data_IF_531550492471
#
_entry.id   IF_531550492471
#
_cell.length_a   1.000
_cell.length_b   1.000
_cell.length_c   1.000
_cell.angle_alpha   90.00
_cell.angle_beta   90.00
_cell.angle_gamma   90.00
#
_symmetry.space_group_name_H-M   'P 1'
#
loop_
_entity.id
_entity.type
_entity.pdbx_description
1 polymer ?
#
# COMPACT_ATOMS: atom_id res chain seq x y z
N UNK A 1 -9.96 1.03 23.87
CA UNK A 1 -10.05 0.73 22.63
C UNK A 1 -10.35 -0.75 21.82
N UNK A 2 -10.21 -1.85 22.53
CA UNK A 2 -10.11 -3.01 22.01
C UNK A 2 -11.77 -3.50 22.09
N UNK A 3 -12.53 -2.69 22.98
CA UNK A 3 -14.13 -3.14 22.82
C UNK A 3 -14.60 -2.39 21.79
N UNK A 4 -14.20 -1.41 21.11
CA UNK A 4 -15.40 -0.59 20.28
C UNK A 4 -15.74 -1.47 19.05
N UNK A 5 -16.77 -1.26 18.82
CA UNK A 5 -17.82 -2.11 17.78
C UNK A 5 -17.20 -1.77 16.43
N UNK A 6 -16.88 -0.14 15.93
CA UNK A 6 -15.88 0.68 14.84
C UNK A 6 -14.88 -0.60 14.44
N UNK A 7 -14.12 -0.69 15.51
CA UNK A 7 -12.92 -1.29 15.62
C UNK A 7 -13.29 -2.79 14.65
N UNK A 8 -14.14 -3.87 15.69
CA UNK A 8 -14.62 -4.90 15.41
C UNK A 8 -15.19 -4.98 13.91
N UNK A 9 -15.87 -3.78 13.53
CA UNK A 9 -16.51 -4.01 12.02
C UNK A 9 -15.33 -3.72 10.67
N UNK A 10 -14.32 -2.42 11.64
CA UNK A 10 -13.12 -2.69 10.88
C UNK A 10 -12.59 -3.72 10.38
N UNK A 11 -12.07 -4.59 11.43
CA UNK A 11 -11.50 -5.76 10.80
C UNK A 11 -12.17 -6.88 10.29
N UNK A 12 -13.14 -6.64 10.61
CA UNK A 12 -14.47 -7.61 9.99
C UNK A 12 -14.21 -7.70 7.63
N UNK A 13 -14.26 -6.19 7.98
CA UNK A 13 -14.29 -5.56 6.58
C UNK A 13 -13.01 -5.73 5.97
N UNK A 14 -11.64 -5.84 6.67
CA UNK A 14 -10.37 -6.13 6.46
C UNK A 14 -10.27 -7.27 5.91
N UNK A 15 -10.70 -8.45 6.39
CA UNK A 15 -10.72 -9.90 6.69
C UNK A 15 -11.40 -10.25 5.13
N UNK A 16 -12.52 -9.68 5.35
CA UNK A 16 -13.70 -9.98 4.03
C UNK A 16 -12.59 -9.26 2.62
N UNK A 17 -12.45 -8.41 2.36
CA UNK A 17 -11.69 -7.65 1.52
C UNK A 17 -10.10 -7.97 1.25
N UNK A 18 -9.81 -9.07 2.50
CA UNK A 18 -8.51 -9.14 2.57
C UNK A 18 -7.62 -8.02 2.24
N UNK A 19 -7.90 -7.20 2.90
CA UNK A 19 -6.75 -5.65 2.58
C UNK A 19 -5.96 -6.01 2.98
N UNK A 20 -4.56 -5.21 2.53
CA UNK A 20 -3.01 -5.27 2.29
C UNK A 20 -2.99 -3.95 3.13
N UNK A 21 -2.14 -4.00 4.34
CA UNK A 21 -0.95 -2.94 4.79
C UNK A 21 -0.42 -2.31 3.70
N UNK A 22 -0.29 -1.17 3.34
CA UNK A 22 0.08 -0.08 2.32
C UNK A 22 1.18 0.75 3.43
N UNK A 23 2.11 1.73 2.00
CA UNK A 23 2.59 2.47 2.36
C UNK A 23 2.07 3.52 1.08
N UNK A 24 1.84 5.07 1.37
CA UNK A 24 1.64 5.70 0.35
C UNK A 24 2.81 6.48 0.30
N UNK A 25 3.46 7.07 -1.07
CA UNK A 25 4.37 7.92 -1.08
C UNK A 25 3.97 9.14 -2.29
N UNK A 26 3.87 10.32 -2.20
CA UNK A 26 3.97 11.04 -3.16
C UNK A 26 5.29 11.63 -4.05
N UNK A 27 4.91 11.62 -5.36
CA UNK A 27 5.74 11.71 -6.40
C UNK A 27 5.85 12.91 -7.13
N UNK A 28 6.44 13.99 -6.76
CA UNK A 28 5.99 15.55 -7.66
C UNK A 28 7.38 15.28 -8.41
N UNK A 29 7.04 15.18 -9.85
CA UNK A 29 8.75 15.57 -10.76
C UNK A 29 8.50 16.68 -11.16
N UNK A 30 10.28 16.68 -11.32
CA UNK A 30 10.33 18.13 -11.61
C UNK A 30 10.28 18.61 -12.93
N UNK A 31 9.78 17.85 -14.25
CA UNK A 31 9.38 17.68 -15.19
C UNK A 31 7.89 17.12 -15.27
N UNK A 32 7.44 17.13 -16.68
CA UNK A 32 5.91 16.45 -16.44
C UNK A 32 6.20 14.90 -16.45
N UNK A 33 4.53 14.30 -15.88
CA UNK A 33 4.49 12.65 -15.92
C UNK A 33 4.71 12.21 -17.25
N UNK A 34 4.53 12.84 -18.45
CA UNK A 34 4.44 13.00 -20.16
C UNK A 34 5.38 12.40 -20.39
N UNK A 35 6.73 13.42 -19.54
CA UNK A 35 8.14 12.94 -19.76
C UNK A 35 9.07 11.72 -20.08
N UNK A 36 9.38 11.40 -20.78
CA UNK A 36 10.27 10.04 -21.04
C UNK A 36 10.86 9.86 -20.06
N UNK A 37 11.80 11.01 -19.40
CA UNK A 37 12.85 10.21 -18.28
C UNK A 37 12.17 10.35 -17.29
N UNK A 38 11.30 11.10 -16.77
CA UNK A 38 10.16 10.98 -15.61
C UNK A 38 9.35 9.54 -15.78
N UNK A 39 8.95 9.33 -16.70
CA UNK A 39 8.45 7.63 -16.77
C UNK A 39 9.50 6.49 -16.56
N UNK A 40 11.40 6.26 -16.87
CA UNK A 40 11.59 5.69 -16.81
C UNK A 40 12.09 5.95 -15.45
N UNK A 41 12.42 7.33 -14.87
CA UNK A 41 12.75 7.38 -13.09
C UNK A 41 11.78 6.95 -12.58
N UNK A 42 10.68 6.51 -12.61
CA UNK A 42 9.52 5.85 -12.01
C UNK A 42 9.46 4.65 -11.98
N UNK A 43 9.49 4.18 -13.11
CA UNK A 43 9.79 2.39 -13.58
C UNK A 43 10.97 2.27 -12.51
N UNK A 44 12.34 2.55 -12.57
CA UNK A 44 13.08 1.99 -11.95
C UNK A 44 12.93 2.27 -10.48
N UNK A 45 12.31 3.07 -9.85
CA UNK A 45 12.02 3.66 -8.57
C UNK A 45 11.40 2.46 -8.18
N UNK A 46 10.15 2.46 -8.86
CA UNK A 46 8.67 1.18 -8.74
C UNK A 46 9.64 -0.14 -8.67
N UNK A 47 11.04 -0.77 -9.68
CA UNK A 47 11.28 -2.00 -9.52
C UNK A 47 12.41 -2.17 -8.35
N UNK A 48 13.32 -0.89 -7.83
CA UNK A 48 13.80 -0.86 -7.08
C UNK A 48 12.90 -1.24 -5.32
N UNK A 49 11.88 -0.37 -5.29
CA UNK A 49 10.82 -0.78 -3.83
C UNK A 49 10.72 -2.29 -4.01
N UNK A 50 10.18 -2.61 -5.27
CA UNK A 50 9.58 -4.30 -5.44
C UNK A 50 10.43 -4.96 -5.03
N UNK A 51 11.67 -5.02 -5.50
CA UNK A 51 12.90 -5.88 -4.83
C UNK A 51 13.20 -5.66 -3.35
N UNK A 52 12.35 -5.12 -2.01
CA UNK A 52 12.13 -5.01 -0.97
C UNK A 52 11.39 -6.32 -0.37
N UNK A 53 12.28 -7.38 0.01
CA UNK A 53 11.72 -8.68 0.50
C UNK A 53 10.20 -8.83 1.20
N UNK A 54 10.17 -7.77 1.64
CA UNK A 54 8.70 -7.15 2.65
C UNK A 54 7.48 -6.28 1.94
N UNK A 55 7.79 -6.00 0.57
CA UNK A 55 7.02 -5.36 -0.73
C UNK A 55 6.64 -6.64 -0.78
N UNK A 56 5.14 -6.71 -1.29
CA UNK A 56 4.16 -7.45 -2.24
C UNK A 56 4.03 -6.91 -3.71
N UNK A 57 3.12 -5.29 -3.84
CA UNK A 57 3.66 -5.02 -4.89
C UNK A 57 3.79 -3.52 -4.79
N UNK A 58 3.91 -3.25 -6.00
CA UNK A 58 3.78 -1.39 -5.86
C UNK A 58 3.12 -0.52 -7.17
N UNK A 59 2.35 0.07 -6.83
CA UNK A 59 1.21 0.63 -7.98
C UNK A 59 1.42 2.45 -8.11
N UNK A 60 1.64 2.55 -9.15
CA UNK A 60 1.92 3.75 -9.28
C UNK A 60 1.55 4.47 -10.68
N UNK A 61 1.17 5.78 -10.94
CA UNK A 61 0.27 6.71 -12.25
C UNK A 61 0.63 5.47 -13.38
N UNK A 62 1.92 5.19 -13.61
CA UNK A 62 2.53 4.46 -14.84
C UNK A 62 1.69 3.31 -15.02
N UNK A 63 1.20 2.75 -14.26
CA UNK A 63 0.26 1.25 -13.92
C UNK A 63 -1.05 1.79 -14.48
N UNK A 64 -1.46 2.36 -14.37
CA UNK A 64 -2.94 2.66 -14.23
C UNK A 64 -3.39 2.27 -15.92
N UNK A 65 -4.67 1.63 -16.20
CA UNK A 65 -5.04 1.52 -17.05
C UNK A 65 -5.77 2.66 -17.88
N UNK A 66 -5.36 2.45 -19.17
CA UNK A 66 -6.36 3.68 -20.57
C UNK A 66 -6.93 3.23 -20.94
N UNK A 67 -8.36 3.41 -20.79
CA UNK A 67 -9.30 2.68 -22.01
C UNK A 67 -10.15 3.76 -22.90
N UNK A 68 -10.05 5.25 -23.26
CA UNK A 68 -10.24 6.26 -24.02
C UNK A 68 -8.82 6.44 -24.83
N UNK A 69 -7.77 6.33 -24.77
CA UNK A 69 -6.79 7.19 -25.24
C UNK A 69 -5.67 5.85 -26.18
N UNK A 70 -6.57 4.87 -26.31
CA UNK A 70 -6.22 3.68 -27.44
C UNK A 70 -7.39 3.73 -28.53
N UNK A 71 -7.06 3.25 -29.81
CA UNK A 71 -7.73 2.97 -30.63
C UNK A 71 -8.48 1.38 -30.66
N UNK A 72 -8.51 0.32 -30.12
CA UNK A 72 -8.72 -0.96 -29.86
C UNK A 72 -10.12 -0.55 -29.51
N UNK A 73 -10.74 -2.01 -29.60
CA UNK A 73 -11.86 -1.98 -29.10
C UNK A 73 -11.75 -2.31 -27.82
N UNK A 74 -13.12 -2.19 -27.06
CA UNK A 74 -13.35 -2.03 -25.83
C UNK A 74 -13.26 -3.54 -25.09
N UNK A 75 -13.32 -4.78 -26.08
CA UNK A 75 -13.26 -5.98 -25.58
C UNK A 75 -11.44 -6.24 -25.43
N UNK A 76 -10.33 -5.71 -26.36
CA UNK A 76 -9.33 -6.16 -26.33
C UNK A 76 -8.76 -4.87 -25.35
N UNK A 77 -9.04 -3.91 -25.07
CA UNK A 77 -8.88 -3.08 -24.35
C UNK A 77 -8.79 -3.43 -23.06
N UNK A 78 -9.82 -4.60 -22.22
CA UNK A 78 -10.08 -4.96 -20.50
C UNK A 78 -9.19 -5.96 -21.04
N UNK A 79 -8.77 -6.61 -22.14
CA UNK A 79 -7.77 -7.79 -21.80
C UNK A 79 -5.99 -7.15 -21.75
N UNK A 80 -6.44 -6.92 -22.72
CA UNK A 80 -4.64 -5.92 -22.54
C UNK A 80 -4.61 -3.81 -22.55
N UNK A 81 -4.85 -3.67 -21.77
CA UNK A 81 -4.64 -2.39 -20.85
C UNK A 81 -3.61 -1.72 -21.64
N UNK A 82 -3.59 -0.78 -22.10
CA UNK A 82 -2.13 0.08 -22.57
C UNK A 82 -2.04 0.63 -20.93
N UNK A 83 -0.79 1.28 -20.68
CA UNK A 83 -0.64 2.16 -20.16
C UNK A 83 0.20 3.56 -19.63
N UNK A 84 1.34 4.64 -18.78
CA UNK A 84 1.56 5.03 -19.87
C UNK A 84 2.51 4.91 -19.95
N UNK A 85 3.38 3.88 -19.33
CA UNK A 85 4.78 3.20 -19.53
C UNK A 85 4.54 2.08 -21.00
N UNK A 86 3.80 2.52 -22.11
CA UNK A 86 3.90 1.94 -22.99
C UNK A 86 4.44 2.47 -23.99
N UNK A 87 5.50 1.81 -25.00
CA UNK A 87 6.11 3.15 -25.79
C UNK A 87 5.52 3.23 -26.54
N UNK A 88 4.64 3.18 -27.40
CA UNK A 88 3.45 3.61 -28.59
C UNK A 88 2.39 4.25 -27.95
N UNK A 89 2.34 4.43 -26.74
CA UNK A 89 0.91 5.45 -26.34
C UNK A 89 1.53 6.91 -26.63
N UNK A 90 0.46 7.48 -26.78
CA UNK A 90 0.46 9.22 -26.78
C UNK A 90 -0.08 9.36 -25.31
N UNK A 91 1.34 9.63 -24.72
CA UNK A 91 1.65 9.78 -23.52
C UNK A 91 0.62 11.28 -23.10
N UNK A 92 0.90 12.28 -23.73
CA UNK A 92 0.09 13.63 -23.32
C UNK A 92 -1.66 13.29 -23.03
N UNK A 93 -2.04 12.50 -24.17
CA UNK A 93 -3.67 12.01 -24.08
C UNK A 93 -3.89 11.12 -23.08
N UNK A 94 -3.00 9.85 -22.85
CA UNK A 94 -2.88 9.24 -21.61
C UNK A 94 -3.25 9.80 -20.25
N UNK A 95 -2.34 10.94 -19.92
CA UNK A 95 -2.10 11.69 -19.15
C UNK A 95 -3.45 12.83 -18.86
N UNK A 96 -3.95 12.68 -19.79
CA UNK A 96 -4.97 13.61 -19.77
C UNK A 96 -5.97 13.18 -19.69
N UNK A 97 -6.32 12.00 -20.11
CA UNK A 97 -7.50 10.99 -19.10
C UNK A 97 -7.11 10.16 -18.19
N UNK A 98 -5.80 10.41 -17.64
CA UNK A 98 -5.89 10.23 -15.90
C UNK A 98 -6.71 10.91 -15.18
N UNK A 99 -6.32 12.23 -15.45
CA UNK A 99 -6.32 13.58 -15.11
C UNK A 99 -8.03 13.87 -14.79
N UNK A 100 -8.71 13.38 -16.09
CA UNK A 100 -10.08 13.28 -16.34
C UNK A 100 -10.88 13.05 -15.59
N UNK A 101 -10.24 11.57 -15.38
CA UNK A 101 -11.12 10.34 -14.83
C UNK A 101 -11.75 11.08 -13.32
N UNK A 102 -12.94 10.25 -12.85
CA UNK A 102 -13.25 10.38 -11.49
C UNK A 102 -12.74 9.46 -10.59
N UNK A 103 -12.46 8.31 -10.96
CA UNK A 103 -11.89 7.65 -10.23
C UNK A 103 -10.04 7.60 -10.09
N UNK A 104 -9.20 8.60 -11.02
CA UNK A 104 -8.05 8.21 -10.52
C UNK A 104 -7.44 10.00 -10.02
N UNK A 105 -8.22 11.00 -10.62
CA UNK A 105 -8.01 12.70 -9.73
C UNK A 105 -8.59 12.30 -8.68
N UNK A 106 -7.83 13.06 -7.71
CA UNK A 106 -7.95 13.48 -6.32
C UNK A 106 -7.69 11.77 -5.27
N UNK A 107 -7.14 10.26 -6.53
CA UNK A 107 -7.02 9.11 -5.59
C UNK A 107 -5.37 8.90 -6.20
N UNK A 108 -5.34 8.89 -7.56
CA UNK A 108 -3.69 8.50 -7.80
C UNK A 108 -3.17 9.76 -8.16
N UNK A 109 -4.01 10.86 -8.44
CA UNK A 109 -3.38 12.17 -9.32
C UNK A 109 -3.85 13.08 -8.49
N UNK A 110 -3.12 14.26 -8.13
CA UNK A 110 -3.69 15.75 -7.55
C UNK A 110 -4.36 16.02 -8.76
N UNK A 111 -5.00 17.52 -8.24
CA UNK A 111 -5.82 18.42 -9.30
C UNK A 111 -5.37 19.29 -9.80
N UNK A 112 -4.66 19.43 -10.03
CA UNK A 112 -3.32 20.32 -10.42
C UNK A 112 -2.67 19.73 -11.79
N UNK A 113 -2.56 17.93 -11.22
CA UNK A 113 -1.44 17.26 -12.45
C UNK A 113 -0.13 17.05 -11.75
N UNK A 114 0.03 17.91 -10.73
CA UNK A 114 1.58 18.12 -10.93
C UNK A 114 2.23 16.66 -9.42
N UNK A 115 1.50 16.08 -8.82
CA UNK A 115 1.26 15.00 -7.71
C UNK A 115 1.41 13.82 -7.83
N UNK A 116 1.67 12.57 -8.13
CA UNK A 116 1.18 11.43 -8.37
C UNK A 116 1.23 10.62 -6.56
N UNK A 117 0.24 9.70 -6.57
CA UNK A 117 0.58 8.62 -5.35
C UNK A 117 1.26 7.20 -6.05
N UNK A 118 1.74 7.09 -4.93
CA UNK A 118 2.82 5.33 -4.94
C UNK A 118 2.33 4.82 -3.98
N UNK A 119 1.75 3.59 -4.50
CA UNK A 119 0.90 2.99 -3.31
C UNK A 119 2.16 1.63 -3.51
N UNK A 120 2.65 1.34 -2.08
CA UNK A 120 3.79 0.51 -1.64
C UNK A 120 2.50 -0.90 -0.99
N UNK A 121 2.36 -1.88 -1.40
CA UNK A 121 1.66 -2.60 -0.81
C UNK A 121 2.86 -3.82 -0.27
N UNK A 122 2.82 -4.18 0.81
CA UNK A 122 2.90 -4.69 2.38
C UNK A 122 2.52 -6.32 2.44
N UNK A 123 4.09 -6.96 2.39
CA UNK A 123 3.14 -8.67 2.22
C UNK A 123 2.91 -8.95 4.13
N UNK A 124 1.68 -9.63 4.11
CA UNK A 124 1.08 -9.83 5.16
C UNK A 124 2.09 -10.57 6.48
N UNK A 125 2.34 -10.08 7.48
CA UNK A 125 2.82 -10.96 8.47
C UNK A 125 1.46 -12.16 8.95
N UNK A 126 2.34 -13.10 8.27
CA UNK A 126 0.92 -14.49 8.61
C UNK A 126 0.90 -14.67 10.46
N UNK A 127 2.08 -14.64 11.20
CA UNK A 127 2.47 -15.08 12.41
C UNK A 127 1.78 -13.80 13.02
N UNK A 128 1.65 -12.41 13.12
CA UNK A 128 1.19 -11.49 13.42
C UNK A 128 -0.18 -11.52 13.55
N UNK A 129 -0.88 -11.55 12.37
CA UNK A 129 -2.23 -12.25 11.94
C UNK A 129 -3.16 -13.63 12.85
N UNK A 130 -2.32 -14.37 13.25
CA UNK A 130 -2.42 -15.16 13.94
C UNK A 130 -2.16 -14.94 15.17
N UNK A 131 -1.45 -14.56 16.03
CA UNK A 131 -1.26 -13.93 16.85
C UNK A 131 -2.98 -12.73 17.59
N UNK A 132 -2.94 -12.43 16.70
CA UNK A 132 -4.38 -11.12 17.09
C UNK A 132 -5.69 -12.09 16.63
N UNK A 133 -5.35 -12.96 16.19
CA UNK A 133 -6.65 -13.84 16.27
C UNK A 133 -7.23 -14.66 17.21
N UNK A 134 -5.96 -14.89 17.95
CA UNK A 134 -5.53 -15.75 18.99
C UNK A 134 -6.28 -15.22 20.23
N UNK A 135 -5.23 -13.43 20.45
CA UNK A 135 -6.10 -12.46 20.97
C UNK A 135 -7.54 -12.19 21.16
N UNK A 136 -8.05 -12.14 19.72
CA UNK A 136 -9.21 -11.60 19.75
C UNK A 136 -10.25 -12.76 20.14
N UNK A 137 -9.70 -13.96 19.96
CA UNK A 137 -10.77 -15.13 21.08
C UNK A 137 -10.70 -14.97 22.55
N UNK A 138 -9.44 -15.09 22.91
CA UNK A 138 -9.76 -14.54 24.55
C UNK A 138 -10.41 -13.52 24.61
N UNK A 139 -10.08 -12.37 24.09
CA UNK A 139 -10.71 -11.44 24.40
C UNK A 139 -12.55 -11.39 24.21
N UNK A 140 -12.66 -11.93 23.50
CA UNK A 140 -14.27 -12.09 23.61
C UNK A 140 -14.96 -13.35 24.41
N UNK A 141 -13.77 -14.44 24.78
CA UNK A 141 -13.94 -14.86 26.02
C UNK A 141 -14.22 -14.51 27.04
N UNK A 142 -13.69 -13.36 27.29
CA UNK A 142 -13.65 -12.47 28.62
C UNK A 142 -14.53 -11.91 28.85
N UNK A 143 -15.69 -11.58 27.57
CA UNK A 143 -16.47 -10.51 27.65
C UNK A 143 -17.79 -11.88 28.28
N UNK A 144 -17.80 -12.89 27.52
CA UNK A 144 -19.12 -13.56 27.51
C UNK A 144 -18.77 -14.39 28.77
N UNK A 145 -17.54 -14.91 29.21
CA UNK A 145 -17.50 -15.91 31.02
C UNK A 145 -16.27 -15.38 31.31
N UNK A 146 -16.27 -15.63 33.17
CA UNK A 146 -15.26 -15.19 33.39
C UNK A 146 -14.56 -16.60 33.44
N UNK A 147 -13.01 -16.48 32.82
CA UNK A 147 -12.14 -16.78 32.49
C UNK A 147 -11.41 -17.99 33.90
N UNK A 148 -11.79 -19.08 33.97
CA UNK A 148 -11.41 -20.26 35.08
C UNK A 148 -9.69 -19.84 34.99
N UNK A 149 -9.25 -20.24 36.56
CA UNK A 149 -7.85 -19.86 36.54
C UNK A 149 -6.73 -20.26 35.64
N UNK A 150 -6.68 -21.20 35.21
CA UNK A 150 -5.94 -21.71 34.41
C UNK A 150 -5.79 -21.02 32.67
N UNK A 151 -7.21 -20.63 32.53
CA UNK A 151 -7.07 -19.75 31.25
C UNK A 151 -6.37 -18.26 31.25
N UNK A 152 -7.10 -18.10 32.41
CA UNK A 152 -5.88 -16.72 32.98
C UNK A 152 -4.78 -16.79 32.76
N UNK A 153 -4.33 -17.91 33.02
CA UNK A 153 -2.60 -17.92 33.21
C UNK A 153 -1.98 -18.08 31.90
N UNK A 154 -3.08 -19.13 31.11
CA UNK A 154 -2.45 -19.10 29.80
C UNK A 154 -2.80 -17.81 28.90
N UNK A 155 -3.74 -16.96 29.21
CA UNK A 155 -3.93 -15.86 28.41
C UNK A 155 -2.44 -14.62 28.59
N UNK A 156 -2.07 -14.75 29.79
CA UNK A 156 -1.22 -14.02 30.42
C UNK A 156 -0.02 -14.46 29.97
N UNK A 157 0.49 -15.68 29.80
CA UNK A 157 1.65 -16.71 28.86
C UNK A 157 1.44 -15.66 27.48
N UNK A 158 0.30 -15.94 26.34
CA UNK A 158 -0.28 -15.93 25.68
C UNK A 158 0.39 -14.29 25.24
N UNK A 159 -0.43 -13.44 26.14
CA UNK A 159 0.05 -11.99 26.00
C UNK A 159 1.72 -11.70 26.14
N UNK A 160 2.52 -11.97 26.95
CA UNK A 160 3.86 -11.97 26.83
C UNK A 160 4.59 -12.47 25.74
N UNK A 161 4.02 -13.27 25.02
CA UNK A 161 4.62 -13.62 23.74
C UNK A 161 4.12 -13.14 22.61
N UNK A 162 2.98 -12.58 22.45
CA UNK A 162 2.62 -11.72 21.87
C UNK A 162 3.13 -10.26 21.38
N UNK A 163 3.31 -9.96 22.59
CA UNK A 163 4.19 -8.51 22.87
C UNK A 163 5.75 -8.78 22.17
N UNK A 164 6.19 -9.85 22.94
CA UNK A 164 7.72 -10.05 22.70
C UNK A 164 7.44 -9.79 20.92
N UNK A 165 6.74 -10.79 20.17
CA UNK A 165 6.67 -10.34 18.90
C UNK A 165 6.24 -9.18 18.25
N UNK A 166 5.30 -8.48 19.03
CA UNK A 166 5.13 -7.06 18.15
C UNK A 166 6.00 -6.65 18.52
N UNK A 167 6.99 -6.22 19.17
CA UNK A 167 8.16 -5.63 19.26
C UNK A 167 9.04 -5.49 18.45
N UNK A 168 9.20 -6.90 18.00
CA UNK A 168 10.32 -7.20 16.84
C UNK A 168 9.78 -6.88 14.92
N UNK A 169 8.54 -6.74 15.94
CA UNK A 169 7.40 -6.74 14.49
C UNK A 169 7.81 -5.13 14.25
N UNK A 170 7.64 -4.52 14.70
CA UNK A 170 7.45 -3.12 15.26
C UNK A 170 9.26 -2.51 14.82
N UNK A 171 10.22 -2.86 14.95
CA UNK A 171 11.44 -2.49 14.88
C UNK A 171 11.62 -3.28 13.34
N UNK A 172 11.05 -4.21 12.64
CA UNK A 172 11.30 -4.72 11.89
C UNK A 172 10.62 -3.22 10.57
N UNK A 173 9.80 -2.96 11.07
CA UNK A 173 8.37 -1.75 10.18
C UNK A 173 9.51 -0.56 9.84
N UNK A 174 10.45 -0.06 11.11
CA UNK A 174 11.56 0.73 11.54
C UNK A 174 12.36 0.77 10.33
N UNK A 175 12.75 -0.28 10.44
CA UNK A 175 13.94 -0.62 9.47
C UNK A 175 13.74 -0.47 8.07
N UNK A 176 12.18 -1.15 7.62
CA UNK A 176 11.38 -0.96 6.18
C UNK A 176 11.19 0.02 5.65
N UNK A 177 11.26 1.09 6.34
CA UNK A 177 10.69 2.77 6.65
C UNK A 177 12.26 3.36 6.15
N UNK A 178 13.16 2.47 6.80
CA UNK A 178 14.25 3.34 6.71
C UNK A 178 15.21 3.10 5.08
N UNK A 179 15.05 1.66 5.01
CA UNK A 179 15.24 1.38 3.63
C UNK A 179 14.48 1.85 2.41
N UNK A 180 12.91 2.16 2.45
CA UNK A 180 12.99 3.14 1.24
C UNK A 180 12.94 4.43 1.20
N UNK A 181 13.24 5.15 2.55
CA UNK A 181 13.84 6.92 2.56
C UNK A 181 15.03 6.51 2.29
N UNK A 182 16.37 5.38 2.38
CA UNK A 182 17.45 5.55 1.48
C UNK A 182 17.50 4.95 -0.06
N UNK A 183 16.25 4.70 -0.36
CA UNK A 183 16.11 4.20 -1.67
C UNK A 183 15.14 6.01 -2.44
N UNK A 184 14.32 6.47 -1.68
CA UNK A 184 13.72 7.54 -2.24
C UNK A 184 14.72 8.91 -1.99
N UNK A 185 15.84 8.75 -1.21
CA UNK A 185 16.50 9.94 -0.88
C UNK A 185 17.41 9.96 -2.42
N UNK A 186 17.78 9.31 -3.11
CA UNK A 186 18.75 9.03 -4.30
C UNK A 186 18.17 9.57 -5.53
N UNK A 187 16.57 9.63 -5.73
CA UNK A 187 16.39 10.23 -6.73
C UNK A 187 15.55 11.68 -6.75
N UNK A 188 15.95 12.61 -5.09
CA UNK A 188 15.93 13.83 -4.89
C UNK A 188 15.68 14.68 -6.14
N UNK A 189 17.38 15.05 -7.31
CA UNK A 189 17.45 15.32 -8.38
C UNK A 189 15.98 15.41 -9.33
N UNK A 190 15.76 14.46 -9.24
CA UNK A 190 14.82 13.89 -10.70
C UNK A 190 13.10 14.02 -9.96
N UNK A 191 13.26 14.09 -8.61
CA UNK A 191 11.62 14.02 -8.52
C UNK A 191 11.47 14.39 -6.80
N UNK A 192 10.75 15.54 -5.98
CA UNK A 192 10.02 15.51 -4.58
C UNK A 192 9.37 14.26 -4.29
N UNK A 193 10.34 13.70 -3.42
CA UNK A 193 9.36 12.63 -3.07
C UNK A 193 8.95 12.26 -1.27
N UNK A 194 7.95 12.34 -0.99
CA UNK A 194 7.99 12.57 0.11
C UNK A 194 7.15 10.93 0.91
N UNK A 195 7.38 10.47 1.79
CA UNK A 195 6.35 9.06 2.02
C UNK A 195 5.73 9.53 3.45
N UNK A 196 4.16 9.02 3.43
CA UNK A 196 3.22 9.17 3.70
C UNK A 196 2.46 8.06 4.21
N UNK A 197 1.38 8.14 5.27
CA UNK A 197 0.90 6.98 5.74
C UNK A 197 1.90 5.95 6.95
N UNK A 198 1.17 5.48 7.87
CA UNK A 198 1.57 4.62 9.15
C UNK A 198 1.14 3.20 8.95
N UNK A 199 2.25 2.18 8.22
CA UNK A 199 1.31 0.72 8.79
C UNK A 199 0.61 0.70 10.05
N UNK A 200 -1.16 0.47 10.08
CA UNK A 200 -1.06 0.51 11.73
C UNK A 200 -1.09 -1.13 12.45
#
# INVERSE_FOLDING_TARGET
>A
LEGDKDLKYLREVNERYNSKDFLVLTYTPVSSFTDKETILSLQLLKSKIEKLTWVDSVITIIDVPLLKSTDENLMDRLKNYKTLAYPEIDRDRGFEEILNSPIYKNYVISEDGKTSAIVVYLKKDERLAEYIKIKDKYYNQLIETDLKKEEKKNYKKFLKEYEGYKNLYNIRNHQNINEIRDIINKYGENAKIHLGGIPM
#
